data_IF_051319082698
#
_entry.id   IF_051319082698
#
_cell.length_a   1.000
_cell.length_b   1.000
_cell.length_c   1.000
_cell.angle_alpha   90.00
_cell.angle_beta   90.00
_cell.angle_gamma   90.00
#
_symmetry.space_group_name_H-M   'P 1'
#
loop_
_entity.id
_entity.type
_entity.pdbx_description
1 polymer ?
#
# COMPACT_ATOMS: atom_id res chain seq x y z
N UNK A 1 8.87 7.45 18.53
CA UNK A 1 9.26 7.04 17.32
C UNK A 1 9.34 7.19 16.31
N UNK A 2 10.43 7.00 15.71
CA UNK A 2 10.75 7.63 14.15
C UNK A 2 10.30 6.66 12.88
N UNK A 3 9.33 7.05 12.37
CA UNK A 3 8.83 6.35 10.90
C UNK A 3 9.54 6.73 9.99
N UNK A 4 10.01 6.34 8.88
CA UNK A 4 10.24 6.97 7.74
C UNK A 4 9.07 5.93 6.63
N UNK A 5 8.83 6.60 5.61
CA UNK A 5 8.30 6.04 4.47
C UNK A 5 8.53 6.22 3.37
N UNK A 6 9.13 4.89 2.80
CA UNK A 6 9.12 4.91 1.12
C UNK A 6 8.09 4.38 0.60
N UNK A 7 7.44 5.94 -0.38
CA UNK A 7 6.34 5.46 -1.37
C UNK A 7 6.86 5.81 -2.89
N UNK A 8 6.38 5.43 -3.67
CA UNK A 8 6.39 5.50 -4.80
C UNK A 8 5.24 6.95 -5.36
N UNK A 9 5.38 7.45 -6.59
CA UNK A 9 4.97 8.94 -7.19
C UNK A 9 3.16 8.59 -6.95
N UNK A 10 3.04 9.73 -6.09
CA UNK A 10 1.90 9.52 -5.21
C UNK A 10 0.59 9.61 -6.52
N UNK A 11 0.83 10.10 -7.74
CA UNK A 11 -0.34 10.01 -8.80
C UNK A 11 -0.85 8.54 -9.14
N UNK A 12 -0.08 7.71 -9.15
CA UNK A 12 0.46 6.36 -9.56
C UNK A 12 0.27 5.34 -8.44
N UNK A 13 0.99 5.25 -7.28
CA UNK A 13 0.92 4.46 -6.78
C UNK A 13 0.31 4.04 -5.42
N UNK A 14 -1.09 3.50 -5.89
CA UNK A 14 -1.85 3.09 -4.74
C UNK A 14 -1.73 1.82 -3.99
N UNK A 15 -0.61 1.15 -4.15
CA UNK A 15 -0.03 0.56 -3.02
C UNK A 15 0.52 1.77 -1.97
N UNK A 16 1.32 2.37 -2.36
CA UNK A 16 1.76 3.69 -1.22
C UNK A 16 1.10 4.32 -0.92
N UNK A 17 -0.07 4.70 -1.24
CA UNK A 17 -1.06 5.67 -0.71
C UNK A 17 -1.90 4.83 0.55
N UNK A 18 -1.84 3.79 0.47
CA UNK A 18 -2.93 2.60 1.78
C UNK A 18 -2.18 3.22 3.02
N UNK A 19 -0.89 2.50 3.24
CA UNK A 19 -0.32 3.07 4.32
C UNK A 19 0.24 4.35 4.66
N UNK A 20 0.33 5.53 3.63
CA UNK A 20 0.28 6.80 3.75
C UNK A 20 -0.82 7.22 4.36
N UNK A 21 -2.12 7.04 4.20
CA UNK A 21 -3.52 7.45 4.53
C UNK A 21 -3.97 7.54 5.64
N UNK A 22 -3.44 5.74 6.09
CA UNK A 22 -3.72 4.78 6.94
C UNK A 22 -2.58 6.15 8.26
N UNK A 23 -1.56 6.12 7.91
CA UNK A 23 -0.78 6.85 9.33
C UNK A 23 -1.24 8.38 9.58
N UNK A 24 -1.66 9.14 7.73
CA UNK A 24 -2.07 10.35 8.06
C UNK A 24 -3.38 10.63 8.92
N UNK A 25 -4.36 9.64 8.90
CA UNK A 25 -5.83 9.64 9.43
C UNK A 25 -5.53 9.16 11.04
N UNK A 26 -4.96 8.35 10.92
CA UNK A 26 -4.48 7.77 12.29
C UNK A 26 -3.56 8.59 13.26
N UNK A 27 -3.24 10.12 12.26
CA UNK A 27 -2.04 10.61 13.28
C UNK A 27 -0.89 10.22 13.91
N UNK A 28 -0.53 9.22 13.17
CA UNK A 28 0.96 8.86 13.28
C UNK A 28 2.12 9.51 12.61
N UNK A 29 3.11 10.31 13.06
CA UNK A 29 4.02 10.97 12.58
C UNK A 29 5.33 9.98 11.97
N UNK A 30 5.37 10.51 10.87
CA UNK A 30 6.36 9.77 9.89
C UNK A 30 6.90 10.98 9.02
N UNK A 31 8.44 10.32 8.63
CA UNK A 31 8.75 10.90 7.59
C UNK A 31 8.76 10.41 6.16
N UNK A 32 8.28 10.99 5.16
CA UNK A 32 8.05 10.84 3.94
C UNK A 32 9.07 10.47 2.79
N UNK A 33 9.44 9.73 2.44
CA UNK A 33 10.11 9.46 1.52
C UNK A 33 9.63 8.89 -0.26
N UNK A 34 9.89 9.93 -0.85
CA UNK A 34 9.83 9.63 -2.41
C UNK A 34 10.81 8.73 -2.86
N UNK A 35 10.44 7.65 -3.67
CA UNK A 35 10.84 6.77 -4.68
C UNK A 35 10.72 6.93 -6.04
N UNK A 36 11.02 7.57 -6.60
CA UNK A 36 10.50 7.90 -8.17
C UNK A 36 10.24 6.45 -9.30
N UNK A 37 9.34 6.32 -9.75
CA UNK A 37 9.17 5.27 -10.58
C UNK A 37 10.15 5.90 -12.30
N UNK A 38 11.18 5.61 -12.54
CA UNK A 38 11.93 6.11 -13.52
C UNK A 38 12.56 4.88 -14.16
N UNK A 39 12.66 3.57 -13.77
CA UNK A 39 13.15 2.21 -14.08
C UNK A 39 12.57 1.26 -13.56
N UNK A 40 12.00 -0.04 -13.55
CA UNK A 40 12.08 -1.29 -12.30
C UNK A 40 13.03 -1.94 -13.42
N UNK A 41 13.77 -1.71 -14.07
CA UNK A 41 15.11 -2.77 -14.47
C UNK A 41 16.11 -2.76 -13.34
N UNK A 42 16.78 -4.07 -13.66
CA UNK A 42 17.69 -4.47 -12.48
C UNK A 42 18.87 -3.36 -12.34
N UNK A 43 19.47 -2.53 -11.16
CA UNK A 43 20.23 -1.38 -11.24
C UNK A 43 19.81 -0.04 -11.19
N UNK A 44 18.32 -0.04 -11.30
CA UNK A 44 17.77 1.39 -11.55
C UNK A 44 18.01 1.93 -10.05
N UNK A 45 17.86 3.80 -10.48
CA UNK A 45 17.84 4.26 -9.28
C UNK A 45 16.80 3.97 -8.28
N UNK A 46 15.39 3.90 -8.96
CA UNK A 46 14.51 2.96 -8.03
C UNK A 46 14.86 1.95 -6.89
N UNK A 47 15.12 0.97 -7.98
CA UNK A 47 15.94 -0.51 -7.11
C UNK A 47 16.78 -0.25 -6.05
N UNK A 48 17.91 0.63 -6.45
CA UNK A 48 19.00 0.60 -5.58
C UNK A 48 18.57 1.40 -4.35
N UNK A 49 17.68 2.03 -3.90
CA UNK A 49 16.64 2.87 -3.44
C UNK A 49 16.19 1.96 -2.11
N UNK A 50 15.85 1.00 -2.89
CA UNK A 50 15.15 -0.02 -1.63
C UNK A 50 16.54 -1.32 -1.95
N UNK A 51 17.57 -1.13 -1.69
CA UNK A 51 18.46 -2.14 -1.33
C UNK A 51 18.41 -2.22 0.08
N UNK A 52 18.54 -2.98 0.65
CA UNK A 52 18.72 -2.98 1.84
C UNK A 52 17.90 -3.10 3.05
N UNK A 53 16.16 -2.50 2.27
CA UNK A 53 15.65 -2.05 2.88
C UNK A 53 14.13 -2.87 2.71
N UNK A 54 14.01 -3.46 1.50
CA UNK A 54 12.95 -3.94 1.15
C UNK A 54 13.39 -4.96 -0.13
N UNK A 55 13.52 -6.11 -0.08
CA UNK A 55 13.51 -7.43 -0.37
C UNK A 55 12.84 -7.86 -1.87
N UNK A 56 11.70 -7.71 -1.69
CA UNK A 56 10.54 -7.42 -2.64
C UNK A 56 11.04 -6.26 -3.82
N UNK A 57 11.91 -5.45 -3.44
CA UNK A 57 11.91 -4.44 -4.35
C UNK A 57 11.13 -3.50 -4.75
N UNK A 58 9.32 -3.34 -4.24
CA UNK A 58 8.72 -2.49 -4.03
C UNK A 58 8.50 -1.31 -2.50
N UNK A 59 7.76 -0.82 -3.15
CA UNK A 59 7.51 0.17 -2.39
C UNK A 59 5.45 -0.17 -1.90
N UNK A 60 4.99 0.17 -1.08
CA UNK A 60 5.64 1.16 0.32
C UNK A 60 6.60 -0.22 1.09
N UNK A 61 7.72 0.59 1.65
CA UNK A 61 8.26 0.34 2.84
C UNK A 61 8.44 0.83 4.00
N UNK A 62 8.18 0.61 5.25
CA UNK A 62 8.49 1.25 6.32
C UNK A 62 9.47 1.13 7.18
N UNK A 63 10.53 2.30 7.79
CA UNK A 63 11.26 2.05 8.21
C UNK A 63 10.85 2.72 9.90
N UNK A 64 11.00 1.80 11.26
CA UNK A 64 11.23 1.87 12.34
C UNK A 64 12.50 2.73 13.28
N UNK A 65 12.59 3.56 13.20
CA UNK A 65 14.46 3.59 13.66
C UNK A 65 13.87 3.11 15.29
N UNK A 66 13.01 3.18 15.88
CA UNK A 66 12.69 2.94 17.21
C UNK A 66 12.85 1.09 17.62
N UNK A 67 12.66 0.71 16.70
CA UNK A 67 12.76 -0.78 16.78
C UNK A 67 14.07 -1.48 16.16
N UNK A 68 15.06 -2.60 16.37
CA UNK A 68 16.08 -3.16 16.13
C UNK A 68 15.88 -4.36 15.72
N UNK A 69 16.90 -5.19 14.58
CA UNK A 69 16.70 -6.72 14.40
C UNK A 69 17.81 -7.19 14.88
N UNK A 70 18.00 -7.94 15.43
CA UNK A 70 19.27 -9.23 15.86
C UNK A 70 20.41 -8.62 15.57
N UNK A 71 20.74 -7.94 13.82
CA UNK A 71 22.31 -7.53 14.09
C UNK A 71 22.36 -5.97 13.96
N UNK A 72 21.16 -5.52 14.78
CA UNK A 72 21.14 -4.59 15.32
C UNK A 72 20.49 -3.05 14.45
N UNK A 73 19.96 -3.48 13.09
CA UNK A 73 19.47 -2.74 11.89
C UNK A 73 17.91 -2.71 12.41
N UNK A 74 17.86 -1.02 12.26
CA UNK A 74 16.39 -0.76 12.11
C UNK A 74 15.60 -1.55 11.52
N UNK A 75 13.98 -1.51 11.80
CA UNK A 75 13.50 -2.61 11.48
C UNK A 75 12.41 -1.84 10.54
N UNK A 76 12.87 -2.66 8.67
CA UNK A 76 11.99 -2.47 8.01
C UNK A 76 10.93 -3.47 7.46
N UNK A 77 9.65 -2.91 7.49
CA UNK A 77 8.21 -3.81 7.09
C UNK A 77 8.21 -3.53 5.66
N UNK A 78 8.22 -4.42 4.95
CA UNK A 78 7.57 -4.11 3.42
C UNK A 78 5.88 -5.18 3.14
N UNK A 79 5.32 -4.46 2.04
CA UNK A 79 4.01 -5.01 2.22
C UNK A 79 2.91 -3.79 3.14
N UNK A 80 1.76 -3.47 2.04
CA UNK A 80 0.76 -2.97 3.08
C UNK A 80 0.22 -3.34 3.51
N UNK A 81 -0.05 -4.98 3.93
CA UNK A 81 -0.92 -5.53 4.87
C UNK A 81 -0.06 -5.50 6.00
N UNK A 82 1.30 -5.95 6.08
CA UNK A 82 2.27 -5.95 6.78
C UNK A 82 2.51 -5.08 7.69
N UNK A 83 2.55 -3.25 6.96
CA UNK A 83 2.68 -2.54 7.48
C UNK A 83 1.23 -2.19 8.21
N UNK A 84 0.06 -2.18 7.57
CA UNK A 84 -0.99 -2.11 8.74
C UNK A 84 -1.18 -2.65 10.12
N UNK A 85 -0.55 -4.21 9.87
CA UNK A 85 -0.81 -4.92 11.18
C UNK A 85 0.71 -4.57 12.24
N UNK A 86 1.77 -4.26 11.72
CA UNK A 86 2.63 -3.58 12.42
C UNK A 86 2.48 -2.59 13.16
N UNK A 87 1.73 -1.37 12.34
CA UNK A 87 1.44 -0.17 13.32
C UNK A 87 0.07 -0.02 13.99
N UNK A 88 -0.53 -1.47 14.19
CA UNK A 88 -1.65 -1.47 14.76
C UNK A 88 -1.30 -2.16 16.00
N UNK A 89 -0.21 -3.04 16.16
CA UNK A 89 0.76 -3.51 17.20
C UNK A 89 1.29 -2.39 17.77
N UNK A 90 2.26 -1.37 17.40
CA UNK A 90 2.71 -0.85 17.66
C UNK A 90 1.87 0.48 18.13
N UNK A 91 0.87 0.70 17.84
CA UNK A 91 -0.36 2.01 18.48
C UNK A 91 -1.46 1.44 18.72
N UNK A 92 -1.58 0.55 19.88
CA UNK A 92 -3.03 0.22 20.64
C UNK A 92 -3.82 0.99 20.79
N UNK A 93 -3.62 2.32 21.50
CA UNK A 93 -4.44 3.28 21.81
C UNK A 93 -4.89 3.97 20.30
N UNK A 94 -4.69 3.80 19.47
CA UNK A 94 -5.34 4.45 17.86
C UNK A 94 -6.38 3.38 17.42
N UNK A 95 -6.56 2.22 17.76
CA UNK A 95 -7.69 1.58 17.84
C UNK A 95 -7.64 0.97 16.02
N UNK A 96 -6.45 1.12 15.38
CA UNK A 96 -6.58 0.71 13.78
C UNK A 96 -7.46 -0.25 13.59
N UNK A 97 -7.96 -1.59 13.95
CA UNK A 97 -8.71 -2.42 13.89
C UNK A 97 -9.93 -2.20 15.04
N UNK A 98 -11.32 -2.77 14.43
CA UNK A 98 -12.11 -3.12 15.78
C UNK A 98 -11.83 -4.23 16.23
N UNK A 99 -12.29 -3.46 17.81
CA UNK A 99 -12.08 -4.39 18.96
C UNK A 99 -12.77 -5.44 19.32
N UNK A 100 -13.92 -5.46 18.39
CA UNK A 100 -14.94 -6.82 18.36
C UNK A 100 -14.51 -8.05 17.68
N UNK A 101 -14.51 -8.80 18.04
CA UNK A 101 -13.45 -9.94 17.48
C UNK A 101 -14.29 -10.06 15.60
N UNK A 102 -15.58 -10.50 15.80
CA UNK A 102 -16.32 -10.69 14.74
C UNK A 102 -16.13 -9.95 13.68
N UNK A 103 -15.96 -8.17 14.12
CA UNK A 103 -16.08 -7.04 13.09
C UNK A 103 -14.02 -6.88 12.47
N UNK A 104 -13.47 -7.70 13.52
CA UNK A 104 -11.56 -7.25 13.41
C UNK A 104 -11.81 -8.44 12.14
N UNK A 105 -12.69 -9.69 12.21
CA UNK A 105 -12.36 -10.68 11.45
C UNK A 105 -12.75 -10.29 10.13
N UNK A 106 -14.10 -9.49 10.17
CA UNK A 106 -14.04 -9.06 8.63
C UNK A 106 -13.59 -7.98 8.05
N UNK A 107 -13.03 -6.99 8.95
CA UNK A 107 -12.59 -6.14 8.32
C UNK A 107 -11.37 -6.88 7.90
N UNK A 108 -10.58 -7.74 8.50
CA UNK A 108 -9.02 -8.33 7.89
C UNK A 108 -9.42 -9.16 6.47
N UNK A 109 -10.53 -9.86 6.30
CA UNK A 109 -10.97 -10.21 5.38
C UNK A 109 -11.11 -9.26 4.52
N UNK A 110 -12.04 -8.23 4.21
CA UNK A 110 -12.19 -7.29 3.48
C UNK A 110 -10.66 -6.58 2.91
N UNK A 111 -10.00 -6.44 3.46
CA UNK A 111 -8.44 -5.82 3.60
C UNK A 111 -7.41 -6.76 3.09
N UNK A 112 -7.87 -8.44 2.72
CA UNK A 112 -7.01 -8.99 2.17
C UNK A 112 -7.81 -9.80 1.20
N UNK A 113 -8.79 -9.40 0.86
CA UNK A 113 -9.39 -9.41 -0.59
C UNK A 113 -9.05 -8.11 -1.09
N UNK A 114 -9.27 -7.21 -0.91
CA UNK A 114 -8.55 -5.99 -1.77
C UNK A 114 -6.95 -6.46 -2.02
N UNK A 115 -6.35 -6.42 -0.97
CA UNK A 115 -4.85 -6.94 -1.37
C UNK A 115 -4.71 -7.63 -2.56
N UNK A 116 -5.30 -9.15 -2.55
CA UNK A 116 -4.79 -9.98 -3.23
C UNK A 116 -5.74 -10.33 -4.54
N UNK A 117 -7.03 -9.58 -4.16
CA UNK A 117 -8.24 -9.83 -5.59
C UNK A 117 -8.17 -8.39 -6.57
N UNK A 118 -9.24 -8.49 -7.01
CA UNK A 118 -9.36 -7.02 -8.08
C UNK A 118 -8.21 -6.77 -9.49
N UNK A 119 -7.58 -8.17 -9.56
CA UNK A 119 -6.37 -8.20 -10.40
C UNK A 119 -6.94 -7.00 -11.96
N UNK A 120 -7.80 -7.70 -12.59
CA UNK A 120 -8.52 -6.93 -13.58
C UNK A 120 -8.25 -5.78 -13.50
N UNK A 121 -9.53 -5.15 -12.52
CA UNK A 121 -9.52 -3.82 -11.92
C UNK A 121 -8.06 -3.41 -12.00
N UNK A 122 -7.15 -3.28 -11.32
CA UNK A 122 -5.91 -2.98 -11.53
C UNK A 122 -4.87 -3.09 -12.63
N UNK A 123 -5.14 -3.83 -13.17
CA UNK A 123 -4.12 -3.51 -15.06
C UNK A 123 -5.18 -2.98 -15.51
N UNK A 124 -5.98 -2.62 -15.87
CA UNK A 124 -6.99 -2.25 -17.34
C UNK A 124 -7.53 -0.52 -16.69
N UNK A 125 -7.43 -0.51 -15.31
CA UNK A 125 -7.97 1.22 -14.69
C UNK A 125 -6.77 1.33 -13.49
N UNK A 126 -5.34 1.51 -13.89
CA UNK A 126 -4.83 1.66 -12.72
C UNK A 126 -5.00 3.00 -12.40
N UNK A 127 -4.48 3.28 -10.61
CA UNK A 127 -4.82 4.78 -10.31
C UNK A 127 -3.94 5.71 -11.01
N UNK A 128 -4.49 6.79 -11.39
CA UNK A 128 -3.87 8.34 -11.99
C UNK A 128 -4.65 8.99 -11.19
N UNK A 129 -4.56 9.95 -10.27
CA UNK A 129 -5.29 11.24 -9.84
C UNK A 129 -4.96 12.24 -10.27
N UNK A 130 -4.72 12.46 -11.44
CA UNK A 130 -4.62 13.61 -12.11
C UNK A 130 -4.89 13.65 -13.82
N UNK A 131 -5.06 12.28 -13.97
CA UNK A 131 -5.84 12.26 -15.43
C UNK A 131 -7.33 11.74 -15.11
N UNK A 132 -8.04 12.67 -16.39
CA UNK A 132 -9.35 12.17 -16.57
C UNK A 132 -9.80 11.81 -18.10
N UNK A 133 -10.15 10.40 -17.73
CA UNK A 133 -9.93 9.56 -19.13
C UNK A 133 -11.28 8.81 -18.77
N UNK A 134 -12.73 9.76 -19.57
CA UNK A 134 -13.73 8.97 -19.44
C UNK A 134 -14.12 8.24 -20.83
N UNK A 135 -13.78 8.23 -21.74
CA UNK A 135 -14.00 7.55 -23.09
C UNK A 135 -12.87 6.69 -23.23
N UNK A 136 -11.39 6.49 -21.98
CA UNK A 136 -11.14 5.55 -21.86
C UNK A 136 -11.67 4.53 -21.09
N UNK A 137 -12.52 4.91 -19.89
CA UNK A 137 -13.56 4.00 -18.99
C UNK A 137 -14.48 3.09 -19.59
N UNK A 138 -15.14 3.86 -20.77
CA UNK A 138 -16.49 3.66 -21.20
C UNK A 138 -15.79 2.34 -22.11
N UNK A 139 -15.04 2.51 -22.98
CA UNK A 139 -14.44 1.39 -23.60
C UNK A 139 -14.18 0.20 -22.63
N UNK A 140 -13.00 0.15 -21.54
CA UNK A 140 -12.92 -0.66 -20.48
C UNK A 140 -13.92 -1.36 -20.04
N UNK A 141 -14.91 -0.28 -20.01
CA UNK A 141 -16.12 -1.07 -18.84
C UNK A 141 -16.47 -2.18 -20.19
N UNK A 142 -16.98 -1.39 -21.36
CA UNK A 142 -17.42 -2.18 -22.50
C UNK A 142 -16.73 -3.70 -22.83
N UNK A 143 -15.16 -3.56 -23.25
CA UNK A 143 -14.63 -4.88 -23.66
C UNK A 143 -14.13 -6.10 -22.87
N UNK A 144 -13.96 -5.42 -21.56
CA UNK A 144 -13.43 -5.91 -20.65
C UNK A 144 -14.56 -6.42 -18.92
N UNK A 145 -15.07 -7.81 -19.58
CA UNK A 145 -16.18 -8.47 -18.52
C UNK A 145 -15.57 -8.66 -17.35
N UNK A 146 -14.19 -8.94 -16.95
CA UNK A 146 -13.54 -9.24 -15.68
C UNK A 146 -13.58 -7.57 -14.91
N UNK A 147 -13.96 -6.67 -15.27
CA UNK A 147 -12.88 -5.37 -14.89
C UNK A 147 -14.63 -5.10 -14.19
N UNK A 148 -15.95 -5.56 -14.95
CA UNK A 148 -17.24 -5.25 -14.56
C UNK A 148 -16.96 -5.95 -13.55
N UNK A 149 -17.14 -7.54 -13.47
CA UNK A 149 -16.80 -8.53 -12.32
C UNK A 149 -16.27 -7.77 -10.84
N UNK A 150 -14.91 -7.23 -11.17
CA UNK A 150 -14.12 -6.94 -10.24
C UNK A 150 -15.02 -5.76 -9.34
N UNK A 151 -15.61 -4.67 -10.23
CA UNK A 151 -16.56 -3.26 -9.93
C UNK A 151 -17.51 -3.90 -8.99
N UNK A 152 -18.27 -4.91 -9.64
CA UNK A 152 -19.86 -5.42 -8.89
C UNK A 152 -19.49 -6.02 -7.60
N UNK A 153 -18.26 -7.04 -7.78
CA UNK A 153 -17.64 -7.36 -6.34
C UNK A 153 -17.77 -6.31 -5.37
N UNK A 154 -17.06 -5.05 -5.40
CA UNK A 154 -17.07 -3.73 -4.79
C UNK A 154 -18.02 -2.96 -4.08
N UNK A 155 -19.20 -3.90 -4.88
CA UNK A 155 -20.45 -3.06 -4.52
C UNK A 155 -21.53 -3.58 -3.68
N UNK A 156 -21.25 -4.98 -3.77
CA UNK A 156 -21.63 -6.26 -2.43
C UNK A 156 -20.85 -7.00 -1.38
#
# INVERSE_FOLDING_TARGET
>A
MSYTLLIGNKNYSSWSMRPWVLMTQAGIPFTEKMVRFDSFAPGSSFKQALTGISPSGKVPALIDDSQHTGNGQPVAVWDTLAIAEYLAERHPDKALWPSATAARALARSACAEMHSGFGALRSHVPMNIEASLPDVGRLVLRDQAAVRADLQRLFT
#
